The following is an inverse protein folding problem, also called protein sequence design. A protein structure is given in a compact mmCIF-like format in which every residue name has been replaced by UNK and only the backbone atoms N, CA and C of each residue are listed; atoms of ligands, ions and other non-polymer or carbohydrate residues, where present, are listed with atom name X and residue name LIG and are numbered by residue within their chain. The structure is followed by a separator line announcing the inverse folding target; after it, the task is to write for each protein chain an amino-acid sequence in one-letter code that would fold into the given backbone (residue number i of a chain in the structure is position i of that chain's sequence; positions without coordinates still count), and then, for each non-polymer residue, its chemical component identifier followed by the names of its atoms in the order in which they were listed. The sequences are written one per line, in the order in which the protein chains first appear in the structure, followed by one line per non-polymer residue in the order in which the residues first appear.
data_IF_884300791107
#
_entry.id   IF_884300791107
#
_cell.length_a   1.000
_cell.length_b   1.000
_cell.length_c   1.000
_cell.angle_alpha   90.00
_cell.angle_beta   90.00
_cell.angle_gamma   90.00
#
_symmetry.space_group_name_H-M   'P 1'
#
loop_
_entity.id
_entity.type
_entity.pdbx_description
1 polymer ?
#
# COMPACT_ATOMS: atom_id res chain seq x y z
N UNK A 1 -1.39 -18.00 7.80
CA UNK A 1 -2.06 -17.22 6.38
C UNK A 1 -2.45 -15.68 6.94
N UNK A 2 -3.41 -15.75 7.91
CA UNK A 2 -4.14 -14.61 8.48
C UNK A 2 -3.10 -13.31 8.31
N UNK A 3 -2.22 -13.24 8.81
CA UNK A 3 -1.71 -11.97 9.63
C UNK A 3 -0.61 -11.23 7.63
N UNK A 4 -0.15 -12.06 6.99
CA UNK A 4 -0.01 -11.60 5.70
C UNK A 4 -0.67 -10.96 4.89
N UNK A 5 -2.24 -11.47 4.48
CA UNK A 5 -3.30 -10.81 4.45
C UNK A 5 -3.79 -9.73 4.71
N UNK A 6 -4.00 -9.69 6.16
CA UNK A 6 -3.96 -8.09 6.90
C UNK A 6 -3.08 -7.12 6.89
N UNK A 7 -2.12 -7.52 6.81
CA UNK A 7 -0.68 -6.56 6.26
C UNK A 7 -0.98 -5.80 5.06
N UNK A 8 -1.45 -6.59 3.74
CA UNK A 8 -1.64 -5.96 2.66
C UNK A 8 -3.15 -5.19 2.91
N UNK A 9 -4.05 -5.92 3.51
CA UNK A 9 -5.47 -4.86 3.59
C UNK A 9 -5.15 -3.57 4.34
N UNK A 10 -4.28 -3.78 5.60
CA UNK A 10 -4.31 -2.60 6.05
C UNK A 10 -3.01 -1.36 5.09
N UNK A 11 -1.83 -2.21 4.83
CA UNK A 11 -1.24 -0.91 3.84
C UNK A 11 -2.29 -0.84 2.72
N UNK A 12 -3.26 -1.37 1.88
CA UNK A 12 -4.22 -0.62 1.14
C UNK A 12 -4.84 -0.09 1.28
N UNK A 13 -5.17 -0.05 2.87
CA UNK A 13 -6.26 1.17 3.31
C UNK A 13 -5.60 2.33 3.87
N UNK A 14 -4.60 2.02 3.94
CA UNK A 14 -3.42 3.45 4.28
C UNK A 14 -3.15 4.23 3.08
N UNK A 15 -2.86 3.38 2.04
CA UNK A 15 -2.73 4.17 0.85
C UNK A 15 -3.66 4.95 0.25
N UNK A 16 -5.32 3.78 -0.19
CA UNK A 16 -6.73 5.00 -0.35
C UNK A 16 -6.53 6.17 0.30
N UNK A 17 -5.89 5.69 2.04
CA UNK A 17 -6.66 6.81 2.88
C UNK A 17 -5.87 8.05 2.94
N UNK A 18 -4.62 7.98 2.54
CA UNK A 18 -4.00 9.04 2.05
C UNK A 18 -3.59 9.67 0.83
N UNK A 19 -4.63 8.67 -0.35
CA UNK A 19 -4.74 9.33 -1.53
C UNK A 19 -6.17 10.08 -1.60
N UNK A 20 -7.01 9.58 -0.92
CA UNK A 20 -8.12 10.62 -0.57
C UNK A 20 -8.31 11.42 0.33
N UNK A 21 -6.77 12.02 1.46
CA UNK A 21 -6.97 12.89 2.08
C UNK A 21 -7.95 12.33 3.22
N UNK A 22 -7.50 11.00 3.50
CA UNK A 22 -8.69 10.66 4.85
C UNK A 22 -7.79 10.49 5.76
N UNK A 23 -7.83 10.70 7.06
CA UNK A 23 -7.44 10.09 8.20
C UNK A 23 -7.40 8.95 8.40
N UNK A 24 -5.97 8.02 8.29
CA UNK A 24 -6.01 6.47 8.02
C UNK A 24 -6.16 6.56 9.61
N UNK A 25 -7.58 5.35 10.16
CA UNK A 25 -7.51 4.61 11.52
C UNK A 25 -6.60 3.37 11.89
N UNK A 26 -5.83 3.27 12.60
CA UNK A 26 -4.90 2.09 12.42
C UNK A 26 -5.84 1.21 13.46
N UNK A 27 -6.64 0.47 12.89
CA UNK A 27 -7.74 -0.84 13.92
C UNK A 27 -6.70 -1.98 14.35
N UNK A 28 -6.65 -2.63 15.33
CA UNK A 28 -6.19 -3.78 15.82
C UNK A 28 -4.68 -3.38 15.90
N UNK A 29 -3.92 -2.76 16.79
CA UNK A 29 -2.40 -3.20 17.38
C UNK A 29 -1.96 -4.16 17.21
N UNK A 30 -2.96 -5.50 17.63
CA UNK A 30 -1.89 -6.24 18.37
C UNK A 30 -1.47 -7.08 16.84
N UNK A 31 -1.63 -6.73 16.10
CA UNK A 31 -1.05 -7.39 14.66
C UNK A 31 -0.19 -6.86 14.52
N UNK A 32 1.06 -5.80 15.12
CA UNK A 32 1.74 -5.34 14.55
C UNK A 32 3.08 -6.16 15.03
N UNK A 33 2.62 -6.78 16.62
CA UNK A 33 3.62 -7.60 17.18
C UNK A 33 4.19 -8.57 16.17
N UNK A 34 3.51 -9.36 15.50
CA UNK A 34 2.89 -10.58 14.71
C UNK A 34 4.06 -9.99 13.20
N UNK A 35 4.00 -8.93 12.31
CA UNK A 35 4.73 -8.14 11.51
C UNK A 35 5.69 -8.07 12.44
N UNK A 36 6.01 -7.36 13.03
CA UNK A 36 7.46 -7.11 13.53
C UNK A 36 8.31 -8.48 13.91
N UNK A 37 7.63 -9.47 13.99
CA UNK A 37 8.59 -10.56 13.83
C UNK A 37 9.01 -11.14 12.55
N UNK A 38 7.57 -10.87 11.83
CA UNK A 38 7.87 -11.93 10.40
C UNK A 38 8.79 -10.93 10.02
N UNK A 39 8.54 -9.58 10.07
CA UNK A 39 9.76 -8.86 9.05
C UNK A 39 11.30 -9.04 10.18
N UNK A 40 11.61 -9.67 10.84
CA UNK A 40 12.80 -9.47 11.53
C UNK A 40 12.95 -10.90 10.93
N UNK A 41 12.37 -11.80 10.66
CA UNK A 41 13.19 -12.62 10.02
C UNK A 41 12.87 -12.70 8.89
N UNK A 42 12.67 -11.98 7.87
CA UNK A 42 12.53 -11.87 6.55
C UNK A 42 11.67 -10.66 6.41
N UNK A 43 13.11 -9.50 5.98
CA UNK A 43 12.86 -7.84 5.60
C UNK A 43 11.99 -8.34 4.33
N UNK A 44 12.00 -8.72 3.35
CA UNK A 44 11.51 -8.70 2.24
C UNK A 44 10.16 -8.35 2.02
N UNK A 45 9.46 -9.37 2.97
CA UNK A 45 7.84 -9.60 3.16
C UNK A 45 7.39 -8.05 3.26
N UNK A 46 7.96 -6.60 3.35
CA UNK A 46 7.20 -5.37 3.76
C UNK A 46 7.46 -5.20 2.71
N UNK A 47 8.35 -5.61 1.08
CA UNK A 47 8.01 -4.91 0.14
C UNK A 47 6.93 -6.00 -0.77
N UNK A 48 6.93 -7.02 -0.23
CA UNK A 48 6.33 -7.78 -0.77
C UNK A 48 4.62 -7.43 -0.72
N UNK A 49 4.61 -7.53 0.63
CA UNK A 49 2.80 -7.04 1.01
C UNK A 49 2.49 -5.30 0.42
N UNK A 50 3.84 -4.67 0.45
CA UNK A 50 3.51 -3.56 -0.11
C UNK A 50 3.22 -3.18 -1.55
N UNK A 51 3.78 -4.62 -2.36
CA UNK A 51 3.39 -4.46 -3.42
C UNK A 51 2.29 -5.26 -3.94
N UNK A 52 1.80 -5.90 -3.47
CA UNK A 52 -0.16 -6.70 -3.65
C UNK A 52 -0.78 -5.60 -2.78
N UNK A 53 -0.38 -4.88 -2.11
CA UNK A 53 -1.45 -3.74 -1.88
C UNK A 53 -1.67 -2.47 -2.66
N UNK A 54 -0.23 -1.90 -3.62
CA UNK A 54 -0.15 -1.18 -4.31
C UNK A 54 -1.30 -1.75 -5.14
N UNK A 55 -1.11 -3.07 -6.39
CA UNK A 55 -1.79 -3.75 -6.79
C UNK A 55 -3.28 -3.42 -6.89
N UNK A 56 -3.55 -3.99 -5.21
CA UNK A 56 -4.84 -3.84 -4.80
C UNK A 56 -5.47 -2.28 -5.05
N UNK A 57 -4.83 -1.25 -5.05
CA UNK A 57 -5.12 -0.16 -4.74
C UNK A 57 -5.61 0.23 -6.60
N UNK A 58 -4.28 0.03 -7.23
CA UNK A 58 -3.95 0.43 -8.67
C UNK A 58 -5.84 -0.48 -9.52
N UNK A 59 -6.43 -1.44 -9.15
CA UNK A 59 -7.47 -2.16 -9.36
C UNK A 59 -8.43 -1.17 -9.08
N UNK A 60 -8.74 -0.39 -7.45
CA UNK A 60 -9.95 -0.24 -6.69
C UNK A 60 -9.37 2.02 -7.91
N UNK A 61 -8.54 2.08 -8.19
CA UNK A 61 -8.23 3.50 -8.67
C UNK A 61 -7.76 3.56 -10.43
N UNK A 62 -8.19 3.06 -11.14
CA UNK A 62 -7.05 3.36 -12.45
C UNK A 62 -6.61 4.41 -12.64
N UNK A 63 -7.11 5.63 -12.44
CA UNK A 63 -6.81 6.90 -13.05
C UNK A 63 -5.41 7.30 -11.91
N UNK A 64 -5.18 6.70 -10.97
CA UNK A 64 -4.33 6.38 -9.93
C UNK A 64 -2.74 6.15 -10.63
N UNK A 65 -3.12 4.89 -11.60
CA UNK A 65 -2.32 4.08 -11.53
C UNK A 65 -1.79 4.89 -13.26
N UNK A 66 -2.48 5.64 -13.70
CA UNK A 66 -2.03 6.01 -15.09
C UNK A 66 -1.88 7.23 -15.07
N UNK A 67 -1.82 8.21 -13.98
CA UNK A 67 -1.19 9.30 -13.77
C UNK A 67 0.57 9.82 -13.36
N UNK A 68 0.98 8.86 -13.84
CA UNK A 68 2.46 8.54 -13.26
C UNK A 68 3.11 8.69 -14.43
N UNK A 69 2.56 9.04 -15.93
CA UNK A 69 3.04 8.44 -17.41
C UNK A 69 3.26 9.64 -17.92
N UNK A 70 2.22 10.70 -17.21
CA UNK A 70 1.94 12.17 -18.31
C UNK A 70 2.97 12.97 -18.07
N UNK A 71 3.87 13.21 -17.37
CA UNK A 71 4.62 14.31 -16.57
C UNK A 71 5.83 13.91 -17.68
N UNK A 72 6.00 14.30 -18.75
CA UNK A 72 6.89 14.50 -20.14
C UNK A 72 6.47 14.88 -21.32
N UNK A 73 6.82 16.01 -21.48
CA UNK A 73 6.83 17.27 -23.07
C UNK A 73 5.65 17.53 -23.41
N UNK A 74 5.49 18.89 -22.95
CA UNK A 74 5.00 19.62 -23.46
C UNK A 74 5.24 21.65 -23.36
N UNK A 75 6.33 22.22 -23.11
CA UNK A 75 7.19 23.36 -22.54
C UNK A 75 7.97 23.84 -23.91
N UNK A 76 7.84 23.34 -25.45
CA UNK A 76 8.41 23.43 -26.07
C UNK A 76 7.84 23.60 -27.16
N UNK A 77 7.13 24.45 -27.60
CA UNK A 77 6.57 25.47 -28.99
C UNK A 77 6.24 26.85 -28.97
#
# INVERSE_FOLDING_TARGET
AYAFEELVAEMGSAFLSSHCGLQGQLHHANYIASWLQALRNDKRLVFSAASLAQKAVDFLMPELATSVVSTSMEDAA
#
